data_IF_486144142038
#
_entry.id   IF_486144142038
#
_cell.length_a   1.000
_cell.length_b   1.000
_cell.length_c   1.000
_cell.angle_alpha   90.00
_cell.angle_beta   90.00
_cell.angle_gamma   90.00
#
_symmetry.space_group_name_H-M   'P 1'
#
loop_
_entity.id
_entity.type
_entity.pdbx_description
1 polymer ?
#
# COMPACT_ATOMS: atom_id res chain seq x y z
N UNK A 1 52.51 -31.20 40.37
CA UNK A 1 53.37 -30.43 39.31
C UNK A 1 53.38 -31.48 37.86
N UNK A 2 53.03 -31.42 36.85
CA UNK A 2 53.37 -32.47 35.61
C UNK A 2 52.86 -32.11 34.58
N UNK A 3 52.87 -30.66 33.71
CA UNK A 3 52.27 -30.38 32.69
C UNK A 3 53.01 -31.42 31.32
N UNK A 4 51.12 -31.15 30.50
CA UNK A 4 50.67 -31.54 29.31
C UNK A 4 50.28 -31.00 28.39
N UNK A 5 51.33 -30.23 27.67
CA UNK A 5 50.48 -29.42 26.47
C UNK A 5 50.74 -29.95 24.70
N UNK A 6 49.21 -30.24 24.63
CA UNK A 6 48.49 -30.37 23.54
C UNK A 6 48.66 -29.50 22.24
N UNK A 7 49.46 -29.57 21.68
CA UNK A 7 49.34 -29.02 20.23
C UNK A 7 48.72 -28.52 19.18
N UNK A 8 48.36 -27.34 18.69
CA UNK A 8 47.40 -26.77 18.06
C UNK A 8 47.46 -26.58 16.31
N UNK A 9 47.85 -27.75 15.25
CA UNK A 9 48.16 -26.80 14.18
C UNK A 9 46.94 -26.00 13.46
N UNK A 10 47.68 -24.49 13.05
CA UNK A 10 47.70 -23.70 12.23
C UNK A 10 47.40 -24.05 10.68
N UNK A 11 46.05 -24.65 10.41
CA UNK A 11 46.07 -24.69 8.60
C UNK A 11 45.86 -23.08 8.24
N UNK A 12 46.96 -22.56 7.26
CA UNK A 12 46.85 -21.44 6.68
C UNK A 12 46.59 -22.01 5.17
N UNK A 13 44.83 -21.01 5.02
CA UNK A 13 44.42 -21.31 3.94
C UNK A 13 45.10 -20.09 2.59
N UNK A 14 45.59 -20.05 2.31
CA UNK A 14 46.29 -19.21 0.60
C UNK A 14 44.91 -18.60 -0.05
N UNK A 15 45.12 -16.88 -0.03
CA UNK A 15 43.72 -17.02 -1.27
C UNK A 15 43.92 -16.55 -2.40
N UNK A 16 43.35 -16.88 -3.16
CA UNK A 16 43.78 -16.45 -5.03
C UNK A 16 43.15 -14.57 -5.15
N UNK A 17 44.30 -14.23 -5.75
CA UNK A 17 44.24 -12.97 -6.64
C UNK A 17 42.76 -12.58 -7.14
N UNK A 18 42.51 -11.40 -6.95
CA UNK A 18 41.89 -10.36 -7.99
C UNK A 18 41.89 -10.60 -9.20
N UNK A 19 40.66 -10.45 -10.09
CA UNK A 19 40.55 -10.01 -11.61
C UNK A 19 39.17 -8.99 -11.60
N UNK A 20 39.96 -8.01 -12.33
CA UNK A 20 39.82 -6.41 -12.81
C UNK A 20 38.00 -7.09 -13.49
N UNK A 21 37.25 -6.33 -13.64
CA UNK A 21 36.04 -5.93 -14.49
C UNK A 21 35.61 -5.00 -14.11
N UNK A 22 35.24 -3.47 -15.64
CA UNK A 22 34.71 -2.86 -15.20
C UNK A 22 33.38 -2.49 -15.33
N UNK A 23 33.44 -1.41 -14.43
CA UNK A 23 32.08 -0.56 -14.62
C UNK A 23 30.33 -1.18 -15.28
N UNK A 24 29.08 -0.45 -14.08
CA UNK A 24 28.42 0.07 -14.39
C UNK A 24 27.78 0.77 -12.99
N UNK A 25 27.14 1.89 -12.67
CA UNK A 25 27.15 2.19 -10.91
C UNK A 25 25.71 1.69 -11.22
N UNK A 26 25.23 0.27 -10.18
CA UNK A 26 24.09 0.49 -9.83
C UNK A 26 23.88 1.28 -8.51
N UNK A 27 23.38 2.42 -8.15
CA UNK A 27 22.44 2.94 -7.01
C UNK A 27 21.37 2.93 -7.53
N UNK A 28 20.74 2.81 -6.45
CA UNK A 28 19.10 3.15 -6.59
C UNK A 28 19.21 4.86 -6.47
N UNK A 29 17.68 5.65 -7.28
CA UNK A 29 17.65 6.64 -6.71
C UNK A 29 17.36 6.79 -5.28
N UNK A 30 17.83 8.09 -5.03
CA UNK A 30 17.02 8.40 -3.21
C UNK A 30 16.03 8.53 -3.44
N UNK A 31 15.21 7.84 -2.20
CA UNK A 31 12.94 8.12 -2.30
C UNK A 31 13.52 9.94 -2.00
N UNK A 32 12.92 10.54 -2.90
CA UNK A 32 12.70 12.03 -2.39
C UNK A 32 11.89 12.43 -1.47
N UNK A 33 11.92 12.92 -0.45
CA UNK A 33 11.04 13.99 0.48
C UNK A 33 9.98 14.16 -0.24
N UNK A 34 8.97 14.18 -0.46
CA UNK A 34 7.18 15.07 -0.86
C UNK A 34 7.52 16.63 -0.13
N UNK A 35 7.80 17.55 -1.23
CA UNK A 35 8.23 18.60 -0.46
C UNK A 35 7.20 19.67 -1.51
N UNK A 36 6.00 19.82 -0.77
CA UNK A 36 4.76 20.55 -0.82
C UNK A 36 4.53 21.23 -2.48
N UNK A 37 3.96 20.85 -2.85
CA UNK A 37 3.37 22.22 -4.27
C UNK A 37 3.16 23.28 -3.78
N UNK A 38 3.48 23.91 -4.08
CA UNK A 38 3.54 25.88 -4.01
C UNK A 38 1.97 25.98 -4.69
N UNK A 39 0.95 27.16 -4.28
CA UNK A 39 0.00 27.67 -4.51
C UNK A 39 0.25 28.27 -6.13
N UNK A 40 -1.03 28.14 -6.80
CA UNK A 40 -1.27 28.99 -8.25
C UNK A 40 -0.63 30.19 -8.47
N UNK A 41 0.05 30.84 -8.72
CA UNK A 41 0.23 32.47 -8.75
C UNK A 41 -0.83 32.90 -10.20
N UNK A 42 -1.39 33.56 -10.14
CA UNK A 42 -2.41 34.25 -11.00
C UNK A 42 -1.71 35.45 -11.92
N UNK A 43 -1.98 35.13 -12.77
CA UNK A 43 -1.21 35.69 -14.31
C UNK A 43 -2.65 36.71 -14.61
N UNK A 44 -1.77 38.13 -14.59
CA UNK A 44 -2.54 39.01 -15.25
C UNK A 44 -1.60 39.08 -16.77
N UNK A 45 -2.33 39.39 -17.62
CA UNK A 45 -2.29 39.80 -18.81
C UNK A 45 -2.07 41.46 -19.33
N UNK A 46 -0.84 41.70 -19.87
CA UNK A 46 -0.42 42.85 -19.96
C UNK A 46 -1.43 43.03 -21.36
N UNK A 47 -2.16 44.94 -21.36
CA UNK A 47 -2.51 45.19 -22.25
C UNK A 47 -2.32 46.88 -22.24
N UNK A 48 -1.91 47.22 -22.76
CA UNK A 48 -0.65 48.27 -22.73
C UNK A 48 -1.76 49.80 -23.37
N UNK A 49 -2.23 50.62 -23.23
CA UNK A 49 -2.26 52.04 -24.02
C UNK A 49 -2.77 53.38 -22.98
N UNK A 50 -1.17 54.29 -23.16
CA UNK A 50 -1.62 55.45 -22.99
C UNK A 50 -2.22 56.70 -22.22
N UNK A 51 -1.51 57.60 -21.31
CA UNK A 51 -3.05 59.25 -21.28
C UNK A 51 -1.77 60.00 -20.09
N UNK A 52 -1.21 60.70 -20.42
CA UNK A 52 -0.58 62.32 -19.99
C UNK A 52 -1.02 62.74 -18.08
N UNK A 53 -0.31 63.30 -17.16
CA UNK A 53 -0.19 64.17 -16.72
C UNK A 53 -0.86 65.05 -16.47
N UNK A 54 -0.66 65.44 -14.88
CA UNK A 54 -0.39 66.26 -14.42
C UNK A 54 -0.47 66.73 -12.39
N UNK A 55 0.46 67.28 -12.15
CA UNK A 55 0.50 67.72 -10.42
C UNK A 55 -0.55 67.83 -9.86
N UNK A 56 -0.05 67.95 -8.61
CA UNK A 56 -0.75 68.74 -7.30
C UNK A 56 -0.53 68.18 -5.95
N UNK A 57 0.09 69.07 -5.47
CA UNK A 57 1.08 69.01 -3.57
C UNK A 57 -0.21 68.88 -3.05
N UNK A 58 0.54 68.74 -1.43
CA UNK A 58 -0.28 69.19 0.11
C UNK A 58 -0.50 67.96 1.01
N UNK A 59 -0.18 67.81 1.94
CA UNK A 59 -0.88 67.26 3.29
C UNK A 59 -1.53 68.70 3.98
N UNK A 60 -1.81 68.34 5.00
CA UNK A 60 -1.40 67.08 6.41
C UNK A 60 -2.84 67.09 7.16
N UNK A 61 -3.21 66.07 8.02
CA UNK A 61 -4.18 65.82 8.97
C UNK A 61 -5.25 65.31 10.09
N UNK A 62 -4.72 64.50 10.83
CA UNK A 62 -6.32 64.26 12.35
C UNK A 62 -6.56 62.97 12.05
N UNK A 63 -6.63 62.41 12.78
CA UNK A 63 -6.82 62.01 14.12
C UNK A 63 -7.22 60.41 14.52
N UNK A 64 -6.59 60.20 15.56
CA UNK A 64 -7.55 58.74 16.70
C UNK A 64 -7.61 57.52 16.03
N UNK A 65 -7.11 56.32 16.97
CA UNK A 65 -6.81 56.37 18.28
C UNK A 65 -8.63 56.09 19.29
N UNK A 66 -8.57 54.82 19.20
CA UNK A 66 -8.90 53.74 20.26
C UNK A 66 -8.96 52.81 20.07
N UNK A 67 -8.07 52.04 21.63
CA UNK A 67 -7.75 50.65 21.86
C UNK A 67 -9.24 50.41 23.05
N UNK A 68 -9.69 49.52 23.06
CA UNK A 68 -10.49 48.64 24.24
C UNK A 68 -10.40 46.80 24.32
N UNK A 69 -10.10 46.72 26.12
CA UNK A 69 -9.86 45.95 26.34
C UNK A 69 -10.69 44.66 26.77
N UNK A 70 -10.35 43.35 27.28
CA UNK A 70 -10.50 43.56 28.52
C UNK A 70 -11.97 41.62 28.73
N UNK A 71 -11.39 40.49 28.84
CA UNK A 71 -11.95 39.47 29.56
C UNK A 71 -13.29 39.53 30.25
N UNK A 72 -14.03 38.56 30.14
CA UNK A 72 -14.66 38.21 31.17
C UNK A 72 -14.23 36.06 31.79
N UNK A 73 -14.09 36.23 33.38
CA UNK A 73 -13.99 34.99 33.82
C UNK A 73 -15.14 34.36 34.34
N UNK A 74 -15.93 33.45 34.47
CA UNK A 74 -17.09 33.16 34.82
C UNK A 74 -16.60 31.36 34.55
N UNK A 75 -16.72 30.37 35.98
CA UNK A 75 -17.17 29.17 35.82
C UNK A 75 -19.20 28.99 36.24
N UNK A 76 -19.22 28.01 35.97
CA UNK A 76 -20.38 27.17 36.80
C UNK A 76 -20.46 25.59 36.22
N UNK A 77 -19.99 25.05 36.83
CA UNK A 77 -21.21 23.40 37.41
C UNK A 77 -21.87 22.86 36.28
N UNK A 78 -21.79 21.33 36.85
CA UNK A 78 -21.80 20.64 36.08
C UNK A 78 -23.71 20.06 35.51
N UNK A 79 -23.53 19.40 33.89
CA UNK A 79 -25.19 18.40 33.92
C UNK A 79 -24.36 17.66 32.91
N UNK A 80 -24.40 16.39 33.62
CA UNK A 80 -24.11 15.68 32.13
C UNK A 80 -25.55 15.25 31.87
N UNK A 81 -25.25 15.58 30.21
CA UNK A 81 -25.98 15.37 29.39
C UNK A 81 -25.11 14.55 28.70
N UNK A 82 -26.11 13.14 28.25
CA UNK A 82 -25.69 11.96 27.33
C UNK A 82 -25.76 13.02 25.93
N UNK A 83 -24.40 13.02 25.37
CA UNK A 83 -23.58 13.20 24.16
C UNK A 83 -24.69 12.18 22.99
N UNK A 84 -25.57 12.58 22.31
CA UNK A 84 -25.38 11.91 21.41
C UNK A 84 -24.13 11.83 20.06
N UNK A 85 -23.95 11.22 19.79
CA UNK A 85 -22.81 10.76 19.26
C UNK A 85 -23.40 11.55 17.34
N UNK A 86 -23.09 13.08 16.96
CA UNK A 86 -23.07 13.23 16.06
C UNK A 86 -22.22 12.39 15.33
N UNK A 87 -22.58 12.16 14.09
CA UNK A 87 -21.50 11.04 12.88
C UNK A 87 -20.57 12.03 12.82
N UNK A 88 -19.15 12.47 13.32
CA UNK A 88 -18.19 13.26 12.76
C UNK A 88 -18.48 14.06 11.33
N UNK A 89 -18.77 15.04 11.15
CA UNK A 89 -18.18 15.23 9.37
C UNK A 89 -17.72 15.24 8.62
N UNK A 90 -18.26 13.98 7.95
CA UNK A 90 -17.32 13.23 6.54
C UNK A 90 -16.00 14.41 6.23
N UNK A 91 -15.11 13.55 6.49
CA UNK A 91 -14.28 14.81 6.67
C UNK A 91 -13.63 14.73 4.81
N UNK A 92 -13.16 16.10 4.29
CA UNK A 92 -13.28 15.94 2.58
C UNK A 92 -12.32 15.19 2.29
N UNK A 93 -11.73 14.60 3.35
CA UNK A 93 -10.87 12.83 2.66
C UNK A 93 -11.63 11.88 2.28
N UNK A 94 -12.78 11.74 2.74
CA UNK A 94 -13.65 10.67 2.56
C UNK A 94 -14.34 10.75 1.29
N UNK A 95 -14.14 12.09 1.14
CA UNK A 95 -15.68 12.06 -0.63
C UNK A 95 -14.34 11.93 -1.27
N UNK A 96 -13.39 12.68 -1.17
CA UNK A 96 -11.74 11.75 -1.86
C UNK A 96 -11.74 10.20 -2.15
N UNK A 97 -11.33 9.51 -1.24
CA UNK A 97 -11.46 8.29 -0.63
C UNK A 97 -12.86 7.66 -1.86
N UNK A 98 -13.62 8.09 -1.53
CA UNK A 98 -15.24 7.39 -2.77
C UNK A 98 -15.11 7.82 -4.04
N UNK A 99 -14.66 9.01 -4.32
CA UNK A 99 -14.24 9.07 -5.77
C UNK A 99 -12.82 8.59 -6.52
N UNK A 100 -11.88 8.39 -5.53
CA UNK A 100 -10.51 7.50 -5.82
C UNK A 100 -11.14 6.18 -6.25
N UNK A 101 -12.32 5.15 -5.22
CA UNK A 101 -12.49 4.08 -5.54
C UNK A 101 -13.74 4.07 -6.57
N UNK A 102 -14.56 4.82 -6.96
CA UNK A 102 -15.36 5.19 -8.24
C UNK A 102 -14.00 5.05 -9.76
N UNK A 103 -13.57 6.05 -9.18
CA UNK A 103 -12.20 5.83 -10.65
C UNK A 103 -11.68 4.75 -10.73
N UNK A 104 -11.26 4.11 -9.54
CA UNK A 104 -10.78 2.57 -9.74
C UNK A 104 -11.38 1.79 -10.56
N UNK A 105 -12.53 1.98 -9.96
CA UNK A 105 -13.64 0.80 -10.47
C UNK A 105 -13.84 1.07 -12.01
N UNK A 106 -13.81 2.56 -12.34
CA UNK A 106 -14.23 2.75 -13.70
C UNK A 106 -12.97 1.86 -14.40
N UNK A 107 -12.16 2.46 -14.30
CA UNK A 107 -10.53 2.34 -15.00
C UNK A 107 -10.10 0.67 -14.85
N UNK A 108 -10.41 0.21 -14.02
CA UNK A 108 -10.60 -1.30 -13.79
C UNK A 108 -10.86 -2.29 -15.05
N UNK A 109 -12.21 -1.66 -14.95
CA UNK A 109 -13.49 -2.14 -16.31
C UNK A 109 -12.64 -1.86 -17.49
N UNK A 110 -11.89 -1.09 -17.45
CA UNK A 110 -11.19 -1.01 -19.39
C UNK A 110 -9.82 -1.64 -19.29
N UNK A 111 -8.82 -1.64 -18.37
CA UNK A 111 -7.46 -1.78 -18.42
C UNK A 111 -7.28 -2.86 -17.46
N UNK A 112 -6.32 -3.46 -17.63
CA UNK A 112 -6.14 -4.63 -17.24
C UNK A 112 -5.00 -3.60 -15.86
N UNK A 113 -5.46 -4.76 -14.73
CA UNK A 113 -5.13 -4.28 -13.07
C UNK A 113 -3.62 -3.77 -12.81
N UNK A 114 -3.10 -4.20 -14.16
CA UNK A 114 -1.37 -4.50 -13.77
C UNK A 114 -0.57 -2.57 -14.40
N UNK A 115 -2.09 -2.47 -15.55
CA UNK A 115 -1.95 -0.76 -15.65
C UNK A 115 -0.99 0.37 -14.46
N UNK A 116 -0.32 0.89 -14.95
CA UNK A 116 0.65 1.99 -14.33
C UNK A 116 -0.77 2.61 -13.81
N UNK A 117 -1.50 3.33 -14.16
CA UNK A 117 -2.64 4.58 -13.82
C UNK A 117 -3.30 3.24 -12.98
N UNK A 118 -3.83 2.50 -12.75
CA UNK A 118 -4.62 1.40 -12.40
C UNK A 118 -4.23 1.50 -10.76
N UNK A 119 -2.47 1.03 -11.06
CA UNK A 119 -1.85 1.08 -9.41
C UNK A 119 -1.52 2.09 -9.13
N UNK A 120 -1.37 2.96 -9.55
CA UNK A 120 -0.94 4.61 -9.09
C UNK A 120 -2.19 4.83 -8.26
N UNK A 121 -3.72 4.71 -8.99
CA UNK A 121 -4.79 5.30 -8.16
C UNK A 121 -5.04 4.17 -7.25
N UNK A 122 -4.24 2.93 -7.30
CA UNK A 122 -5.01 1.93 -5.79
C UNK A 122 -3.55 2.44 -5.15
N UNK A 123 -2.53 2.91 -5.30
CA UNK A 123 -1.48 3.68 -3.87
C UNK A 123 -2.15 4.62 -3.51
N UNK A 124 -2.79 6.24 -4.54
CA UNK A 124 -3.28 6.90 -3.97
C UNK A 124 -3.99 6.89 -2.87
N UNK A 125 -5.69 5.49 -3.54
CA UNK A 125 -6.33 5.23 -2.38
C UNK A 125 -6.11 4.80 -1.17
N UNK A 126 -5.08 3.52 -1.29
CA UNK A 126 -3.93 3.23 -0.11
C UNK A 126 -3.95 4.51 0.85
N UNK A 127 -3.17 5.31 0.28
CA UNK A 127 -2.68 6.51 1.22
C UNK A 127 -4.03 7.24 1.93
N UNK A 128 -4.92 7.49 0.90
CA UNK A 128 -6.01 8.32 1.48
C UNK A 128 -6.80 7.37 2.82
N UNK A 129 -6.97 6.18 2.51
CA UNK A 129 -7.33 5.56 3.69
C UNK A 129 -6.38 5.66 4.65
N UNK A 130 -5.29 5.14 4.58
CA UNK A 130 -4.22 5.11 6.01
C UNK A 130 -4.07 6.29 6.21
N UNK A 131 -4.56 8.00 5.52
CA UNK A 131 -4.33 8.94 6.21
C UNK A 131 -5.91 9.13 6.72
N UNK A 132 -7.05 8.53 6.87
CA UNK A 132 -8.14 8.81 7.80
C UNK A 132 -8.12 7.77 8.78
N UNK A 133 -7.75 6.49 9.03
CA UNK A 133 -7.69 5.91 10.01
C UNK A 133 -6.92 6.59 11.51
N UNK A 134 -5.73 7.61 10.76
CA UNK A 134 -4.99 8.17 11.68
C UNK A 134 -5.29 9.38 11.95
N UNK A 135 -5.68 9.99 11.32
CA UNK A 135 -6.45 11.86 11.31
C UNK A 135 -7.39 11.63 11.94
N UNK A 136 -8.60 10.68 11.72
CA UNK A 136 -9.69 10.63 12.02
C UNK A 136 -10.55 9.54 12.63
N UNK A 137 -9.65 8.85 13.11
CA UNK A 137 -9.69 7.41 13.50
C UNK A 137 -11.21 7.04 14.23
N UNK A 138 -12.55 8.10 14.68
CA UNK A 138 -13.50 7.50 15.29
C UNK A 138 -14.24 7.77 13.98
N UNK A 139 -14.23 8.52 12.98
CA UNK A 139 -14.83 8.56 11.86
C UNK A 139 -14.62 7.14 10.90
N UNK A 140 -13.45 7.10 10.95
CA UNK A 140 -12.61 5.82 10.12
C UNK A 140 -13.37 4.49 11.07
N UNK A 141 -13.41 4.69 11.99
CA UNK A 141 -14.09 3.03 12.30
C UNK A 141 -15.94 2.99 12.59
N UNK A 142 -16.25 4.06 12.56
CA UNK A 142 -17.34 3.72 11.90
C UNK A 142 -18.06 4.08 10.58
N UNK A 143 -17.01 4.28 9.95
CA UNK A 143 -17.55 4.57 8.10
C UNK A 143 -16.64 2.73 7.34
N UNK A 144 -16.66 1.86 8.55
CA UNK A 144 -15.64 0.81 7.81
C UNK A 144 -14.37 0.78 6.49
N UNK A 145 -13.74 1.87 7.36
CA UNK A 145 -12.88 2.79 6.20
C UNK A 145 -11.70 1.51 6.20
N UNK A 146 -11.23 0.94 7.09
CA UNK A 146 -10.40 -0.27 7.40
C UNK A 146 -10.84 -1.86 6.18
N UNK A 147 -12.04 -2.22 6.48
CA UNK A 147 -12.84 -3.05 5.85
C UNK A 147 -12.62 -2.73 4.37
N UNK A 148 -13.16 -1.45 3.60
CA UNK A 148 -13.23 -1.10 2.46
C UNK A 148 -12.04 -0.91 1.88
N UNK A 149 -10.58 -0.25 2.45
CA UNK A 149 -9.66 -0.22 2.45
C UNK A 149 -8.67 -1.76 1.79
N UNK A 150 -9.38 -3.29 2.61
CA UNK A 150 -8.79 -4.02 2.44
C UNK A 150 -9.34 -4.74 1.11
N UNK A 151 -10.61 -4.66 0.78
CA UNK A 151 -11.20 -4.93 -0.04
C UNK A 151 -10.91 -3.87 -1.56
N UNK A 152 -10.47 -3.21 -1.42
CA UNK A 152 -10.46 -2.27 -2.58
C UNK A 152 -9.12 -2.34 -3.33
N UNK A 153 -8.46 -2.41 -1.58
CA UNK A 153 -6.44 -2.62 -2.24
C UNK A 153 -6.42 -3.72 -2.45
N UNK A 154 -6.18 -4.33 -1.39
CA UNK A 154 -5.78 -5.57 -1.35
C UNK A 154 -6.20 -6.98 -2.16
N UNK A 155 -7.75 -7.46 -1.69
CA UNK A 155 -8.48 -8.68 -1.57
C UNK A 155 -8.63 -8.74 -2.92
N UNK A 156 -9.36 -7.76 -3.77
CA UNK A 156 -9.67 -7.98 -5.52
C UNK A 156 -8.43 -8.28 -6.26
N UNK A 157 -7.28 -7.29 -5.81
CA UNK A 157 -6.13 -7.99 -6.96
C UNK A 157 -5.63 -9.23 -6.56
N UNK A 158 -5.46 -9.62 -4.90
CA UNK A 158 -5.21 -10.78 -4.84
C UNK A 158 -6.63 -12.20 -5.99
N UNK A 159 -7.44 -11.77 -5.76
CA UNK A 159 -8.59 -12.33 -6.49
C UNK A 159 -8.23 -12.88 -8.17
N UNK A 160 -7.71 -11.45 -9.02
CA UNK A 160 -7.20 -11.05 -10.05
C UNK A 160 -5.94 -11.72 -10.28
N UNK A 161 -5.04 -11.66 -9.43
CA UNK A 161 -3.49 -12.51 -9.55
C UNK A 161 -4.07 -13.74 -9.68
N UNK A 162 -4.98 -14.39 -8.63
CA UNK A 162 -5.03 -15.98 -8.51
C UNK A 162 -5.80 -16.59 -9.94
N UNK A 163 -6.47 -15.75 -9.89
CA UNK A 163 -7.51 -15.54 -11.46
C UNK A 163 -6.61 -16.13 -12.64
N UNK A 164 -5.81 -15.38 -12.75
CA UNK A 164 -5.05 -15.38 -14.02
C UNK A 164 -3.84 -16.24 -13.89
N UNK A 165 -3.31 -16.62 -12.78
CA UNK A 165 -1.88 -17.67 -12.51
C UNK A 165 -2.84 -19.30 -12.80
N UNK A 166 -4.68 -19.39 -12.78
CA UNK A 166 -5.33 -20.56 -12.82
C UNK A 166 -5.20 -20.33 -14.25
N UNK A 167 -5.55 -19.48 -15.07
CA UNK A 167 -5.96 -19.57 -16.41
C UNK A 167 -4.53 -20.34 -17.01
N UNK A 168 -3.23 -19.34 -16.82
CA UNK A 168 -1.79 -19.17 -17.34
C UNK A 168 -1.59 -21.02 -16.98
N UNK A 169 -1.49 -21.56 -15.74
CA UNK A 169 -1.74 -23.36 -15.67
C UNK A 169 -2.29 -23.85 -16.38
N UNK A 170 -3.58 -23.76 -16.56
CA UNK A 170 -4.55 -24.38 -17.24
C UNK A 170 -3.71 -24.30 -19.14
N UNK A 171 -3.34 -23.13 -19.51
CA UNK A 171 -2.96 -23.27 -20.79
C UNK A 171 -1.76 -23.90 -20.76
N UNK A 172 -0.74 -24.24 -19.50
CA UNK A 172 0.58 -24.52 -19.62
C UNK A 172 0.23 -26.10 -19.50
N UNK A 173 -0.59 -26.56 -19.05
CA UNK A 173 -1.52 -27.90 -18.60
C UNK A 173 -1.30 -28.62 -19.79
N UNK A 174 -2.79 -28.11 -20.81
CA UNK A 174 -3.11 -28.09 -21.33
C UNK A 174 -2.45 -28.15 -22.75
N UNK A 175 -1.41 -27.59 -23.00
CA UNK A 175 -0.39 -27.68 -23.99
C UNK A 175 0.88 -29.11 -23.89
N UNK A 176 0.87 -29.17 -22.61
CA UNK A 176 1.60 -30.77 -22.32
C UNK A 176 0.85 -31.91 -22.67
N UNK A 177 -0.58 -31.92 -21.99
CA UNK A 177 -1.39 -33.03 -22.55
C UNK A 177 -1.82 -33.43 -24.43
N UNK A 178 -1.85 -32.16 -25.23
CA UNK A 178 -2.04 -32.14 -26.65
C UNK A 178 -0.42 -32.93 -27.26
N UNK A 179 0.57 -33.10 -26.69
CA UNK A 179 1.77 -33.85 -27.15
C UNK A 179 1.14 -35.54 -27.22
N UNK A 180 0.17 -35.68 -26.83
CA UNK A 180 -0.26 -37.51 -26.97
C UNK A 180 -1.09 -37.91 -27.45
N UNK A 181 -1.84 -36.88 -28.68
CA UNK A 181 -2.98 -37.18 -29.32
C UNK A 181 -2.95 -36.96 -30.60
N UNK A 182 -2.42 -37.17 -31.31
CA UNK A 182 -2.24 -36.48 -32.90
C UNK A 182 -3.05 -38.01 -33.32
N UNK A 183 -4.50 -37.99 -33.19
CA UNK A 183 -5.37 -38.59 -34.20
C UNK A 183 -7.16 -38.60 -33.48
N UNK A 184 -7.80 -37.55 -34.08
CA UNK A 184 -9.01 -37.63 -34.72
C UNK A 184 -9.23 -36.95 -35.29
N UNK A 185 -9.68 -36.65 -36.63
CA UNK A 185 -10.87 -35.46 -36.73
C UNK A 185 -12.54 -36.19 -36.64
N UNK A 186 -13.30 -34.75 -36.58
CA UNK A 186 -14.38 -34.95 -37.17
C UNK A 186 -15.14 -33.66 -36.45
N UNK A 187 -15.55 -32.88 -37.19
CA UNK A 187 -16.56 -31.91 -37.39
C UNK A 187 -17.58 -31.89 -36.08
N UNK A 188 -18.00 -30.36 -35.43
CA UNK A 188 -19.13 -30.55 -35.04
C UNK A 188 -19.33 -29.03 -34.01
N UNK A 189 -20.08 -27.90 -34.79
CA UNK A 189 -20.62 -26.96 -34.71
C UNK A 189 -21.50 -26.57 -32.65
N UNK A 190 -20.89 -26.09 -32.48
CA UNK A 190 -21.81 -25.61 -31.39
C UNK A 190 -21.40 -24.27 -30.11
N UNK A 191 -21.50 -22.79 -30.02
CA UNK A 191 -21.92 -22.39 -28.71
C UNK A 191 -21.14 -22.19 -27.56
N UNK A 192 -20.01 -20.83 -27.40
CA UNK A 192 -20.21 -20.00 -26.37
C UNK A 192 -19.54 -20.02 -25.18
N UNK A 193 -18.47 -19.91 -25.25
CA UNK A 193 -17.68 -19.03 -24.24
C UNK A 193 -17.05 -17.88 -24.31
N UNK A 194 -16.91 -16.91 -24.19
CA UNK A 194 -15.59 -15.86 -24.50
C UNK A 194 -14.61 -15.95 -23.51
N UNK A 195 -13.54 -16.58 -24.98
CA UNK A 195 -12.69 -16.90 -24.14
C UNK A 195 -11.46 -15.35 -25.10
N UNK A 196 -10.96 -14.62 -24.20
CA UNK A 196 -10.46 -12.95 -24.62
C UNK A 196 -9.04 -13.63 -26.09
N UNK A 197 -9.92 -13.76 -27.18
CA UNK A 197 -8.83 -13.45 -28.53
C UNK A 197 -7.75 -13.41 -28.18
N UNK A 198 -6.52 -12.90 -27.19
CA UNK A 198 -5.14 -13.38 -26.53
C UNK A 198 -4.98 -14.50 -26.77
N UNK A 199 -5.85 -15.54 -26.68
CA UNK A 199 -5.34 -17.02 -26.27
C UNK A 199 -4.99 -18.01 -27.29
N UNK A 200 -5.25 -17.30 -28.75
CA UNK A 200 -4.80 -17.93 -29.91
C UNK A 200 -3.80 -18.30 -30.41
N UNK A 201 -2.59 -16.91 -30.19
CA UNK A 201 -1.43 -16.88 -30.46
C UNK A 201 -0.29 -16.68 -29.89
N UNK A 202 -0.47 -17.43 -28.55
CA UNK A 202 0.47 -17.68 -26.91
C UNK A 202 1.27 -19.13 -27.01
N UNK A 203 2.73 -18.93 -27.85
CA UNK A 203 3.39 -20.56 -27.88
C UNK A 203 3.54 -21.00 -25.70
N UNK A 204 3.47 -21.94 -26.32
CA UNK A 204 3.68 -22.57 -24.69
C UNK A 204 5.15 -22.32 -23.89
N UNK A 205 5.81 -21.56 -24.80
CA UNK A 205 6.58 -21.51 -24.11
C UNK A 205 6.89 -19.72 -23.34
N UNK A 206 5.61 -19.05 -24.26
CA UNK A 206 5.45 -17.71 -23.69
C UNK A 206 4.12 -17.94 -22.94
N UNK A 207 3.41 -18.95 -22.38
CA UNK A 207 2.29 -19.06 -21.37
C UNK A 207 3.01 -19.13 -20.12
N UNK A 208 4.08 -19.93 -20.26
CA UNK A 208 5.01 -20.60 -19.00
C UNK A 208 6.24 -19.37 -18.91
N UNK A 209 6.36 -18.71 -19.78
CA UNK A 209 6.96 -17.27 -19.27
C UNK A 209 5.96 -16.30 -18.43
N UNK A 210 5.21 -16.15 -19.19
CA UNK A 210 4.34 -15.43 -18.40
C UNK A 210 3.28 -16.00 -17.38
N UNK A 211 3.61 -17.07 -16.87
CA UNK A 211 2.88 -17.75 -15.52
C UNK A 211 4.26 -17.53 -14.76
N UNK A 212 5.36 -17.77 -14.69
CA UNK A 212 6.72 -17.22 -13.92
C UNK A 212 6.49 -16.15 -13.45
N UNK A 213 6.57 -14.58 -14.46
CA UNK A 213 6.18 -13.45 -14.23
C UNK A 213 4.97 -12.95 -14.01
N UNK A 214 3.58 -13.48 -13.91
CA UNK A 214 2.54 -13.35 -12.69
C UNK A 214 2.56 -14.18 -11.55
N UNK A 215 3.61 -14.84 -11.08
CA UNK A 215 3.60 -15.31 -10.21
C UNK A 215 4.42 -14.91 -9.45
N UNK A 216 5.40 -14.53 -9.86
CA UNK A 216 6.70 -13.01 -9.38
C UNK A 216 5.87 -12.63 -8.63
N UNK A 217 5.12 -11.38 -9.82
CA UNK A 217 4.43 -10.35 -9.54
C UNK A 217 3.39 -10.14 -8.34
N UNK A 218 2.72 -11.61 -8.59
CA UNK A 218 1.68 -11.52 -7.51
C UNK A 218 2.65 -11.86 -5.97
N UNK A 219 3.85 -12.67 -5.36
CA UNK A 219 4.81 -12.51 -4.15
C UNK A 219 4.90 -11.11 -4.06
N UNK A 220 5.58 -10.66 -5.16
CA UNK A 220 6.01 -9.16 -4.14
C UNK A 220 4.99 -8.26 -3.87
N UNK A 221 3.81 -8.44 -4.29
CA UNK A 221 2.47 -7.83 -4.29
C UNK A 221 2.21 -8.47 -2.71
N UNK A 222 1.95 -9.09 -2.62
CA UNK A 222 1.58 -10.43 -1.05
C UNK A 222 2.50 -9.85 -0.13
N UNK A 223 3.79 -9.36 -0.41
CA UNK A 223 5.19 -9.32 0.66
C UNK A 223 5.10 -7.29 0.59
N UNK A 224 4.44 -6.97 -0.19
CA UNK A 224 4.45 -5.09 -0.04
C UNK A 224 3.37 -5.12 1.00
N UNK A 225 1.78 -5.99 0.74
CA UNK A 225 1.02 -5.89 1.38
C UNK A 225 0.89 -6.56 2.99
N UNK A 226 1.80 -7.49 2.78
CA UNK A 226 2.45 -7.74 4.49
C UNK A 226 3.13 -6.62 5.70
N UNK A 227 3.82 -6.36 4.35
CA UNK A 227 4.70 -5.00 5.08
C UNK A 227 4.03 -3.70 5.25
N UNK A 228 2.69 -3.77 4.69
CA UNK A 228 1.64 -2.41 5.20
C UNK A 228 0.92 -2.99 6.24
N UNK A 229 0.60 -4.12 6.19
CA UNK A 229 -0.40 -4.64 7.42
C UNK A 229 0.33 -4.49 8.68
N UNK A 230 1.74 -4.75 8.57
CA UNK A 230 2.68 -4.92 9.79
C UNK A 230 2.56 -3.52 10.23
N UNK A 231 3.13 -2.68 9.69
CA UNK A 231 3.44 -1.22 9.62
C UNK A 231 1.78 -0.46 10.19
N UNK A 232 0.71 -0.99 9.69
CA UNK A 232 -0.25 -0.65 10.67
C UNK A 232 -0.79 -0.85 11.82
N UNK A 233 -0.73 -2.22 11.94
CA UNK A 233 -0.82 -2.82 13.39
C UNK A 233 0.15 -1.80 14.35
N UNK A 234 1.58 -1.72 14.04
CA UNK A 234 2.67 -1.01 14.50
C UNK A 234 2.26 0.59 15.17
N UNK A 235 1.56 0.96 14.15
CA UNK A 235 1.51 2.52 14.11
C UNK A 235 0.06 2.40 15.30
N UNK A 236 -1.02 1.58 14.93
CA UNK A 236 -2.27 1.62 15.60
C UNK A 236 -1.25 1.42 17.52
N UNK A 237 -0.35 0.70 17.70
CA UNK A 237 0.25 0.57 18.71
C UNK A 237 1.10 1.62 19.20
N UNK A 238 1.24 2.70 18.42
CA UNK A 238 2.21 3.77 18.64
C UNK A 238 1.34 4.89 18.80
N UNK A 239 0.02 4.89 18.19
CA UNK A 239 -0.84 6.10 18.06
C UNK A 239 -1.68 6.06 19.18
N UNK A 240 -2.37 4.78 19.68
CA UNK A 240 -3.32 4.48 20.62
C UNK A 240 -2.89 3.39 22.21
N UNK A 241 -1.56 2.91 21.81
CA UNK A 241 -0.82 2.52 23.33
C UNK A 241 -0.74 1.52 23.01
N UNK A 242 -0.99 0.48 24.36
CA UNK A 242 -1.73 -0.98 24.38
C UNK A 242 -2.89 -1.39 23.60
N UNK A 243 -2.18 -1.48 22.58
CA UNK A 243 -3.97 -2.40 21.52
C UNK A 243 -3.19 -4.09 21.95
N UNK A 244 -2.93 -4.53 22.15
CA UNK A 244 -3.54 -6.15 22.62
C UNK A 244 -2.55 -6.95 21.97
N UNK A 245 -1.69 -6.92 20.66
CA UNK A 245 -0.64 -6.98 19.75
C UNK A 245 0.59 -6.40 19.63
N UNK A 246 1.59 -7.06 19.85
CA UNK A 246 2.90 -6.57 19.59
C UNK A 246 3.35 -7.10 18.34
N UNK A 247 3.92 -6.35 17.52
CA UNK A 247 4.27 -6.66 15.80
C UNK A 247 5.95 -6.27 16.37
N UNK A 248 7.28 -7.22 15.65
CA UNK A 248 8.15 -6.42 15.23
C UNK A 248 8.28 -5.84 14.32
N UNK A 249 9.17 -4.42 14.22
CA UNK A 249 9.53 -3.33 13.15
C UNK A 249 10.67 -3.53 13.22
N UNK A 250 11.56 -3.49 12.41
CA UNK A 250 12.67 -2.80 12.12
C UNK A 250 13.25 -1.21 13.05
N UNK A 251 13.79 -0.78 14.14
CA UNK A 251 14.24 0.25 14.22
C UNK A 251 14.09 1.36 13.27
N UNK A 252 15.04 1.24 12.33
CA UNK A 252 14.83 2.36 11.42
C UNK A 252 13.59 2.89 11.04
N UNK A 253 12.40 1.88 10.68
CA UNK A 253 10.91 1.91 10.33
C UNK A 253 9.97 2.33 11.54
N UNK A 254 10.82 2.38 12.64
CA UNK A 254 9.80 2.45 13.86
C UNK A 254 10.14 4.04 13.78
N UNK A 255 11.38 4.90 13.85
CA UNK A 255 11.81 5.99 13.96
C UNK A 255 11.02 7.02 12.54
N UNK A 256 10.87 6.10 11.19
CA UNK A 256 10.47 6.97 10.36
C UNK A 256 8.63 7.03 10.83
N UNK A 257 8.36 6.07 11.02
CA UNK A 257 6.77 6.83 11.26
C UNK A 257 6.56 7.37 12.71
N UNK A 258 7.59 7.05 13.63
CA UNK A 258 7.35 8.17 15.11
C UNK A 258 7.61 9.55 14.48
N UNK A 259 8.06 10.37 13.59
CA UNK A 259 8.79 11.21 13.10
C UNK A 259 7.54 11.83 12.02
N UNK A 260 6.31 10.34 11.54
CA UNK A 260 5.63 11.19 10.60
C UNK A 260 3.89 10.70 11.65
N UNK A 261 4.07 10.21 12.47
CA UNK A 261 2.62 9.56 13.31
C UNK A 261 2.56 10.19 14.22
N UNK A 262 2.06 11.10 14.69
CA UNK A 262 2.21 11.93 16.45
C UNK A 262 0.87 10.85 16.68
N UNK A 263 1.19 10.71 18.29
CA UNK A 263 0.28 10.53 19.30
C UNK A 263 -0.77 10.35 19.20
N UNK A 264 -2.01 10.09 19.66
CA UNK A 264 -3.40 10.07 20.07
C UNK A 264 -3.22 11.30 21.01
N UNK A 265 -3.93 12.19 21.12
CA UNK A 265 -4.22 13.13 22.77
C UNK A 265 -5.33 12.48 23.09
N UNK A 266 -5.88 11.57 22.68
CA UNK A 266 -7.18 10.92 23.11
C UNK A 266 -7.11 9.59 23.09
N UNK A 267 -6.44 8.24 23.78
CA UNK A 267 -6.12 7.42 23.10
C UNK A 267 -7.27 6.38 23.27
N UNK A 268 -7.49 5.79 21.99
CA UNK A 268 -9.06 4.61 21.58
C UNK A 268 -8.49 3.07 21.75
N UNK A 269 -7.89 3.04 22.47
CA UNK A 269 -7.27 1.34 22.99
C UNK A 269 -8.47 0.19 22.61
N UNK A 270 -9.55 0.60 23.12
CA UNK A 270 -10.09 -0.41 22.48
C UNK A 270 -10.77 -0.64 21.29
N UNK A 271 -11.14 0.44 20.61
CA UNK A 271 -11.83 0.12 19.50
C UNK A 271 -10.31 0.02 17.96
N UNK A 272 -9.35 0.77 18.70
CA UNK A 272 -7.87 0.40 17.85
C UNK A 272 -7.44 -1.13 18.44
N UNK A 273 -8.18 -1.68 19.62
CA UNK A 273 -7.63 -3.47 19.31
C UNK A 273 -8.52 -4.12 18.40
N UNK A 274 -10.05 -3.93 18.35
CA UNK A 274 -10.66 -4.43 16.83
C UNK A 274 -10.31 -3.91 15.71
N UNK A 275 -9.48 -3.03 15.23
CA UNK A 275 -8.53 -2.42 14.01
C UNK A 275 -7.47 -3.50 13.86
N UNK A 276 -6.57 -3.50 15.08
CA UNK A 276 -5.73 -4.60 14.92
C UNK A 276 -6.05 -6.19 14.70
N UNK A 277 -7.22 -6.71 15.51
CA UNK A 277 -7.84 -7.73 15.57
C UNK A 277 -7.94 -8.09 13.31
N UNK A 278 -7.92 -6.69 12.95
CA UNK A 278 -8.66 -7.29 11.82
C UNK A 278 -7.43 -7.11 10.85
N UNK A 279 -6.65 -6.52 11.44
CA UNK A 279 -5.38 -6.45 10.82
C UNK A 279 -4.31 -7.66 10.63
N UNK A 280 -4.77 -8.31 11.81
CA UNK A 280 -4.17 -9.63 12.83
C UNK A 280 -4.62 -10.57 11.32
N UNK A 281 -6.27 -10.58 11.51
CA UNK A 281 -7.06 -11.68 10.12
C UNK A 281 -6.38 -11.82 8.50
N UNK A 282 -6.20 -10.12 8.39
CA UNK A 282 -5.23 -9.89 6.95
C UNK A 282 -3.97 -10.42 6.77
N UNK A 283 -3.48 -10.25 7.83
CA UNK A 283 -2.17 -10.83 7.93
C UNK A 283 -2.16 -12.46 7.07
N UNK A 284 -3.32 -13.03 8.30
CA UNK A 284 -3.27 -14.31 8.32
C UNK A 284 -3.75 -14.45 7.18
N UNK A 285 -4.71 -13.85 6.07
CA UNK A 285 -5.01 -14.19 4.65
C UNK A 285 -3.73 -14.18 3.62
N UNK A 286 -3.15 -13.14 3.46
CA UNK A 286 -2.14 -12.59 3.34
C UNK A 286 -1.48 -14.19 3.23
N UNK A 287 -0.87 -14.71 4.44
CA UNK A 287 0.41 -15.81 4.40
C UNK A 287 -0.41 -17.02 4.19
N UNK A 288 -1.87 -17.21 4.18
CA UNK A 288 -2.72 -18.34 3.59
C UNK A 288 -2.31 -17.96 2.19
N UNK A 289 -2.38 -16.79 1.36
CA UNK A 289 -2.56 -16.91 -0.23
C UNK A 289 -0.96 -16.82 -0.47
N UNK A 290 0.48 -16.62 0.23
CA UNK A 290 1.71 -17.28 0.12
C UNK A 290 2.18 -18.67 0.10
N UNK A 291 1.43 -19.58 0.82
CA UNK A 291 1.75 -20.39 0.83
C UNK A 291 1.41 -21.44 -0.50
N UNK A 292 2.43 -22.24 -0.78
CA UNK A 292 2.50 -22.95 -1.66
C UNK A 292 1.68 -23.97 -1.72
N UNK A 293 0.86 -23.89 -2.70
CA UNK A 293 -0.29 -25.50 -2.54
C UNK A 293 0.38 -26.59 -1.79
N UNK A 294 -0.48 -27.63 -0.83
CA UNK A 294 0.36 -28.45 -0.58
C UNK A 294 0.17 -29.37 -1.67
N UNK A 295 2.14 -30.09 -1.49
CA UNK A 295 1.81 -30.46 -2.86
C UNK A 295 1.78 -32.07 -2.60
N UNK A 296 1.66 -33.02 -3.87
CA UNK A 296 1.60 -34.58 -3.29
C UNK A 296 2.62 -35.12 -2.89
N UNK A 297 2.08 -35.36 -1.42
CA UNK A 297 3.08 -35.38 -0.50
C UNK A 297 3.18 -37.53 -1.12
N UNK A 298 4.86 -37.52 -1.50
CA UNK A 298 5.09 -38.92 -2.46
C UNK A 298 6.07 -39.59 -1.65
N UNK A 299 6.98 -38.84 -1.04
CA UNK A 299 8.40 -38.93 0.12
C UNK A 299 8.12 -39.49 1.21
N UNK A 300 7.27 -39.75 1.44
CA UNK A 300 7.43 -40.46 3.47
C UNK A 300 7.22 -42.07 3.38
N UNK A 301 7.53 -42.73 2.01
CA UNK A 301 7.98 -43.94 1.93
C UNK A 301 9.03 -44.31 2.37
N UNK A 302 10.39 -43.39 1.81
CA UNK A 302 11.43 -44.03 1.58
C UNK A 302 12.61 -43.71 2.46
N UNK A 303 11.92 -43.62 3.93
CA UNK A 303 12.73 -43.55 5.55
C UNK A 303 12.38 -44.78 6.24
N UNK A 304 12.18 -45.95 5.65
CA UNK A 304 11.49 -46.66 6.38
C UNK A 304 12.44 -48.12 6.14
N UNK A 305 13.30 -48.00 4.97
CA UNK A 305 13.64 -49.39 4.57
C UNK A 305 15.47 -48.94 5.06
#
# INVERSE_FOLDING_TARGET
MLSSSSGTMLYEISSPKEGRHNGFPSNPPPLTPYRGLPAPRTGGSAGTLAGAATSGATSPQTAAAMAMSAAAIGGSTAVSGAGRHHPPLAPPLWDQALELEKRLRAEMRKKSFWDPDVRRLRATLQGTYEALMFGHYDFAYANEVEPNLWKAVFYKPIEEFRSRIRALETLVRGTAGSATSAVSMSNGAGGGASTPAAALLCTPEEARAQLGRTTAAYMRFLDEALAFYRKMVWKLQWVHGNVGAVVDLDAALQMEIQDCVPRATCPRTLEARQSVHRCLIYLGDLCRHRAPAPGPEKDRESRNQ
#
